data_IF_796831035834
#
_entry.id   IF_796831035834
#
_cell.length_a   1.000
_cell.length_b   1.000
_cell.length_c   1.000
_cell.angle_alpha   90.00
_cell.angle_beta   90.00
_cell.angle_gamma   90.00
#
_symmetry.space_group_name_H-M   'P 1'
#
loop_
_entity.id
_entity.type
_entity.pdbx_description
1 polymer ?
#
# COMPACT_ATOMS: atom_id res chain seq x y z
N UNK A 1 1.09 -9.66 -30.69
CA UNK A 1 1.39 -8.25 -30.88
C UNK A 1 0.82 -7.28 -29.85
N UNK A 2 1.36 -7.33 -28.50
CA UNK A 2 0.44 -6.52 -28.08
C UNK A 2 0.76 -4.90 -28.50
N UNK A 3 -0.39 -4.07 -28.97
CA UNK A 3 -0.18 -3.09 -29.45
C UNK A 3 -0.18 -2.26 -27.83
N UNK A 4 0.66 -1.99 -27.72
CA UNK A 4 0.92 -0.56 -26.59
C UNK A 4 -0.16 0.18 -26.46
N UNK A 5 -0.73 0.43 -25.76
CA UNK A 5 -2.02 0.95 -25.26
C UNK A 5 -1.44 1.72 -23.75
N UNK A 6 -1.53 3.29 -25.15
CA UNK A 6 -1.00 4.29 -23.94
C UNK A 6 -2.01 4.74 -22.88
N UNK A 7 -1.07 4.48 -21.64
CA UNK A 7 -1.58 5.26 -20.25
C UNK A 7 -2.74 6.31 -20.41
N UNK A 8 -3.51 6.59 -19.98
CA UNK A 8 -4.19 7.41 -19.85
C UNK A 8 -4.76 8.45 -18.11
N UNK A 9 -4.16 7.83 -17.45
CA UNK A 9 -4.16 8.56 -16.42
C UNK A 9 -3.08 9.69 -16.76
N UNK A 10 -3.36 10.95 -15.40
CA UNK A 10 -2.85 12.12 -15.65
C UNK A 10 -2.27 12.38 -14.28
N UNK A 11 -1.15 12.52 -14.17
CA UNK A 11 -0.53 12.68 -13.07
C UNK A 11 -0.78 14.31 -12.41
N UNK A 12 -1.49 14.83 -11.64
CA UNK A 12 -1.71 16.13 -10.28
C UNK A 12 -0.78 16.54 -10.46
N UNK A 13 -0.51 18.03 -10.78
CA UNK A 13 0.60 18.67 -10.82
C UNK A 13 1.37 19.13 -9.14
N UNK A 14 0.90 19.08 -8.21
CA UNK A 14 0.64 18.83 -6.81
C UNK A 14 1.08 16.98 -6.24
N UNK A 15 1.00 16.14 -6.74
CA UNK A 15 0.70 14.97 -6.64
C UNK A 15 2.12 14.67 -5.64
N UNK A 16 3.11 15.07 -5.90
CA UNK A 16 4.59 14.74 -5.02
C UNK A 16 4.27 15.66 -4.31
N UNK A 17 4.06 16.78 -4.24
CA UNK A 17 3.59 17.70 -2.81
C UNK A 17 2.97 16.93 -1.98
N UNK A 18 1.77 16.34 -2.41
CA UNK A 18 0.74 15.81 -1.23
C UNK A 18 1.22 14.34 -1.09
N UNK A 19 2.03 13.67 -1.51
CA UNK A 19 2.64 12.57 -1.19
C UNK A 19 3.32 12.38 -0.17
N UNK A 20 4.55 13.56 -0.26
CA UNK A 20 5.60 13.69 0.02
C UNK A 20 5.18 14.58 1.64
N UNK A 21 4.42 15.08 2.08
CA UNK A 21 3.75 15.76 2.96
C UNK A 21 2.88 14.48 3.72
N UNK A 22 2.35 13.62 3.59
CA UNK A 22 1.77 12.49 4.09
C UNK A 22 3.07 11.31 4.96
N UNK A 23 3.61 11.18 4.06
CA UNK A 23 5.25 10.35 4.19
C UNK A 23 5.71 10.88 4.87
N UNK A 24 6.03 12.12 5.02
CA UNK A 24 6.58 13.04 6.27
C UNK A 24 5.79 13.10 7.72
N UNK A 25 4.75 13.12 7.50
CA UNK A 25 3.73 12.74 8.54
C UNK A 25 4.10 11.40 9.13
N UNK A 26 3.84 10.37 8.72
CA UNK A 26 3.93 8.78 9.03
C UNK A 26 5.37 8.79 9.44
N UNK A 27 6.21 9.30 9.53
CA UNK A 27 7.63 9.40 10.08
C UNK A 27 7.54 9.62 11.71
N UNK A 28 6.44 10.14 12.18
CA UNK A 28 6.56 10.78 13.44
C UNK A 28 5.53 9.72 14.15
N UNK A 29 4.72 8.67 13.86
CA UNK A 29 4.02 7.46 14.14
C UNK A 29 4.21 7.55 15.24
N UNK A 30 3.53 7.04 15.91
CA UNK A 30 3.19 6.30 17.67
C UNK A 30 2.93 4.68 17.44
N UNK A 31 4.41 4.11 18.01
CA UNK A 31 4.19 2.55 17.96
C UNK A 31 4.54 2.17 18.99
N UNK A 32 3.65 1.05 19.51
CA UNK A 32 3.91 -0.18 20.35
C UNK A 32 3.96 -1.48 19.59
N UNK A 33 5.34 -2.47 20.24
CA UNK A 33 5.52 -3.56 20.21
C UNK A 33 5.47 -4.38 20.97
N UNK A 34 4.20 -5.49 20.77
CA UNK A 34 3.71 -6.78 21.74
C UNK A 34 5.15 -7.92 21.15
N UNK A 35 5.11 -8.48 22.21
CA UNK A 35 6.03 -9.73 21.70
C UNK A 35 4.82 -10.81 22.03
N UNK A 36 4.76 -11.79 21.13
CA UNK A 36 3.91 -13.02 20.95
C UNK A 36 4.53 -14.08 21.36
N UNK A 37 3.74 -15.03 22.56
CA UNK A 37 4.51 -16.30 23.38
C UNK A 37 4.46 -17.33 22.22
N UNK A 38 5.15 -17.40 21.03
CA UNK A 38 5.16 -18.14 20.20
C UNK A 38 7.09 -18.78 20.89
N UNK A 39 6.57 -19.91 20.73
CA UNK A 39 8.29 -20.92 21.29
C UNK A 39 8.73 -21.68 19.80
N UNK A 40 9.79 -20.77 18.93
CA UNK A 40 10.04 -20.99 18.15
C UNK A 40 11.57 -20.59 18.00
N UNK A 41 12.48 -21.95 17.63
CA UNK A 41 14.22 -21.93 18.11
C UNK A 41 13.89 -20.55 16.84
N UNK A 42 13.41 -20.52 15.62
CA UNK A 42 13.60 -19.96 14.52
C UNK A 42 13.54 -18.25 14.48
N UNK A 43 12.73 -17.89 15.21
CA UNK A 43 11.91 -16.75 14.84
C UNK A 43 11.77 -15.59 16.22
N UNK A 44 11.17 -14.66 16.41
CA UNK A 44 10.95 -13.73 17.61
C UNK A 44 9.38 -12.73 16.62
N UNK A 45 8.17 -13.15 17.11
CA UNK A 45 7.44 -12.62 16.82
C UNK A 45 6.75 -11.78 17.69
N UNK A 46 5.97 -10.52 17.30
CA UNK A 46 5.50 -9.29 17.22
C UNK A 46 4.20 -8.72 16.95
N UNK A 47 3.15 -8.39 17.53
CA UNK A 47 2.26 -7.50 17.29
C UNK A 47 2.76 -6.20 17.05
N UNK A 48 2.13 -5.20 16.02
CA UNK A 48 2.28 -3.65 16.03
C UNK A 48 0.87 -3.41 16.31
N UNK A 49 1.03 -2.01 16.87
CA UNK A 49 0.13 -1.45 17.30
C UNK A 49 1.00 0.03 16.73
N UNK A 50 0.13 1.00 15.39
CA UNK A 50 0.47 1.99 15.25
C UNK A 50 -0.52 3.17 15.13
N UNK A 51 -0.55 4.40 14.94
CA UNK A 51 -1.00 5.41 15.64
C UNK A 51 -1.01 5.77 13.92
N UNK A 52 -2.18 5.78 13.19
CA UNK A 52 -2.37 6.52 11.90
C UNK A 52 -2.64 7.92 12.02
N UNK A 53 -2.14 8.56 10.76
CA UNK A 53 -2.40 10.55 10.42
C UNK A 53 -4.13 10.61 11.18
N UNK A 54 -4.95 9.90 11.07
CA UNK A 54 -6.23 10.12 11.80
C UNK A 54 -6.52 9.83 12.92
N UNK A 55 -5.67 9.07 13.69
CA UNK A 55 -5.15 9.05 14.96
C UNK A 55 -6.03 7.49 15.31
N UNK A 56 -6.80 6.96 14.11
CA UNK A 56 -6.70 4.86 14.14
C UNK A 56 -5.80 4.61 14.40
N UNK A 57 -6.08 3.40 15.11
CA UNK A 57 -4.87 2.39 15.26
C UNK A 57 -4.88 1.39 14.29
N UNK A 58 -3.96 0.83 13.90
CA UNK A 58 -3.44 0.17 12.52
C UNK A 58 -2.91 -0.75 13.56
N UNK A 59 -3.10 -1.89 13.18
CA UNK A 59 -2.49 -3.40 13.61
C UNK A 59 -1.86 -3.98 12.39
N UNK A 60 -0.82 -4.31 12.81
CA UNK A 60 0.47 -5.33 12.01
C UNK A 60 1.29 -6.29 12.87
N UNK A 61 1.72 -7.11 11.77
CA UNK A 61 2.47 -8.60 12.35
C UNK A 61 3.97 -7.79 12.20
N UNK A 62 4.62 -8.03 12.63
CA UNK A 62 5.74 -8.69 12.67
C UNK A 62 6.45 -9.93 13.10
N UNK A 63 7.43 -10.27 11.89
CA UNK A 63 8.85 -11.53 12.62
C UNK A 63 9.80 -11.52 12.28
N UNK A 64 10.61 -11.87 12.71
CA UNK A 64 12.01 -11.52 12.57
C UNK A 64 12.80 -13.09 12.99
N UNK A 65 13.97 -12.93 11.97
CA UNK A 65 14.97 -14.14 12.38
C UNK A 65 15.48 -14.11 14.09
N UNK A 66 15.66 -15.05 14.96
CA UNK A 66 16.47 -14.89 15.87
C UNK A 66 18.20 -14.35 15.75
N UNK A 67 17.91 -13.77 16.73
CA UNK A 67 19.76 -12.98 17.39
C UNK A 67 19.66 -11.55 17.20
N UNK A 68 20.43 -10.87 17.18
CA UNK A 68 20.79 -9.83 17.30
C UNK A 68 21.53 -8.36 15.84
N UNK A 69 21.65 -9.37 15.14
CA UNK A 69 22.28 -8.82 13.98
C UNK A 69 20.69 -8.30 12.81
N UNK A 70 20.92 -7.26 12.17
CA UNK A 70 19.99 -6.09 11.39
C UNK A 70 19.86 -6.75 9.99
N UNK A 71 18.73 -7.15 9.56
CA UNK A 71 17.93 -8.12 8.49
C UNK A 71 17.55 -7.51 7.62
N UNK A 72 17.82 -7.32 6.18
CA UNK A 72 16.97 -6.78 4.66
C UNK A 72 15.31 -7.29 5.88
N UNK A 73 13.85 -6.50 5.26
CA UNK A 73 13.02 -6.00 5.66
C UNK A 73 11.82 -6.57 4.52
N UNK A 74 10.56 -7.24 4.86
CA UNK A 74 9.64 -7.27 3.72
C UNK A 74 9.12 -6.50 4.61
N UNK A 75 8.06 -5.69 3.25
CA UNK A 75 6.83 -5.10 4.16
C UNK A 75 5.96 -5.52 2.77
N UNK A 76 4.98 -6.28 3.30
CA UNK A 76 4.12 -7.39 2.87
C UNK A 76 2.74 -6.66 3.06
N UNK A 77 2.27 -6.33 1.97
CA UNK A 77 0.42 -5.71 1.72
C UNK A 77 -0.68 -6.81 1.20
N UNK A 78 -1.88 -6.40 1.41
CA UNK A 78 -3.02 -7.51 0.98
C UNK A 78 -4.00 -7.05 0.10
N UNK A 79 -3.82 -7.90 -0.68
CA UNK A 79 -4.60 -8.05 -1.44
C UNK A 79 -6.70 -7.00 -0.85
N UNK A 80 -7.71 -6.45 -1.90
CA UNK A 80 -8.63 -6.09 -2.10
C UNK A 80 -9.20 -7.06 -0.75
N UNK A 81 -10.27 -7.04 0.12
CA UNK A 81 -10.82 -7.88 0.82
C UNK A 81 -10.55 -8.78 1.43
N UNK A 82 -8.81 -8.74 1.46
CA UNK A 82 -7.75 -10.06 2.18
C UNK A 82 -7.36 -9.43 3.51
N UNK A 83 -6.75 -9.64 4.38
CA UNK A 83 -5.97 -9.36 5.75
C UNK A 83 -4.98 -10.42 5.46
N UNK A 84 -4.13 -9.63 6.82
CA UNK A 84 -3.07 -10.84 7.14
C UNK A 84 -3.16 -12.11 7.48
N UNK A 85 -2.13 -12.96 6.42
CA UNK A 85 -2.95 -14.53 6.85
C UNK A 85 -2.22 -14.92 7.98
N UNK A 86 -2.09 -16.24 8.44
CA UNK A 86 -1.60 -17.08 9.40
C UNK A 86 0.13 -16.96 9.61
N UNK A 87 0.63 -16.35 11.23
CA UNK A 87 2.07 -16.60 10.76
C UNK A 87 2.94 -17.48 9.60
N UNK A 88 2.19 -18.74 8.87
CA UNK A 88 3.45 -19.40 8.45
C UNK A 88 3.57 -18.72 6.97
N UNK A 89 2.57 -18.04 6.51
CA UNK A 89 2.80 -17.11 5.02
C UNK A 89 4.14 -16.41 5.39
N UNK A 90 4.62 -16.16 6.67
CA UNK A 90 5.48 -15.04 6.84
C UNK A 90 7.02 -15.75 7.01
N UNK A 91 6.57 -17.01 7.94
CA UNK A 91 8.06 -17.82 8.34
C UNK A 91 8.83 -18.12 6.54
N UNK A 92 8.29 -18.32 5.54
CA UNK A 92 9.08 -18.64 4.79
C UNK A 92 10.21 -17.80 4.40
N UNK A 93 9.68 -16.13 4.71
CA UNK A 93 10.80 -14.98 4.64
C UNK A 93 11.86 -15.31 5.39
N UNK A 94 11.54 -15.57 6.97
CA UNK A 94 12.30 -15.97 8.04
C UNK A 94 13.67 -17.03 7.55
N UNK A 95 13.51 -17.92 6.95
CA UNK A 95 13.85 -19.00 6.29
C UNK A 95 14.94 -18.54 5.37
N UNK A 96 14.47 -17.67 4.31
CA UNK A 96 15.77 -16.87 3.55
C UNK A 96 16.30 -15.93 5.07
N UNK A 97 16.24 -15.52 5.73
CA UNK A 97 17.03 -14.74 7.01
C UNK A 97 16.27 -13.23 6.56
N UNK A 98 15.00 -13.23 5.96
CA UNK A 98 14.66 -11.58 6.14
C UNK A 98 12.95 -11.52 7.19
N UNK A 99 13.34 -10.13 8.11
CA UNK A 99 12.10 -10.33 8.87
C UNK A 99 10.88 -9.58 7.50
N UNK A 100 9.70 -9.81 8.48
CA UNK A 100 8.44 -9.43 7.49
C UNK A 100 7.75 -8.64 8.28
N UNK A 101 7.24 -7.10 7.98
CA UNK A 101 6.01 -6.65 8.42
C UNK A 101 4.88 -6.80 7.82
N UNK A 102 3.99 -7.24 8.36
CA UNK A 102 2.64 -7.54 7.61
C UNK A 102 1.52 -6.17 7.97
N UNK A 103 1.09 -5.80 7.18
CA UNK A 103 -0.20 -4.65 7.32
C UNK A 103 -1.60 -5.44 7.35
N UNK A 104 -2.59 -5.10 8.51
CA UNK A 104 -3.75 -5.05 8.19
C UNK A 104 -4.04 -4.11 7.53
N UNK A 105 -5.28 -4.57 6.52
CA UNK A 105 -6.09 -3.53 5.67
C UNK A 105 -6.80 -3.34 6.71
N UNK A 106 -7.05 -1.61 7.08
CA UNK A 106 -8.38 -1.21 7.63
C UNK A 106 -9.40 -1.62 7.04
N UNK A 107 -9.68 -1.39 5.65
CA UNK A 107 -10.50 -1.36 5.17
C UNK A 107 -10.97 -2.75 4.46
N UNK A 108 -12.00 -3.77 4.66
CA UNK A 108 -12.14 -5.28 3.96
C UNK A 108 -12.85 -4.77 2.69
N UNK A 109 -13.12 -4.00 2.60
CA UNK A 109 -13.45 -3.68 1.45
C UNK A 109 -13.85 -1.76 1.26
N UNK A 110 -13.23 -1.42 0.17
CA UNK A 110 -12.90 0.38 -0.15
C UNK A 110 -14.11 0.21 -1.61
N UNK A 111 -14.37 1.70 -1.35
CA UNK A 111 -15.42 2.08 -2.43
C UNK A 111 -14.34 3.42 -2.05
N UNK A 112 -13.53 3.30 -3.73
CA UNK A 112 -12.22 4.17 -3.76
C UNK A 112 -13.31 5.88 -4.57
N UNK A 113 -15.12 5.46 -4.72
CA UNK A 113 -15.39 6.72 -5.20
C UNK A 113 -16.02 7.15 -3.97
N UNK A 114 -16.11 6.44 -2.59
CA UNK A 114 -16.58 7.19 -1.60
C UNK A 114 -16.04 8.37 -1.50
N UNK A 115 -17.09 9.43 -0.92
CA UNK A 115 -16.58 10.96 -0.75
C UNK A 115 -15.63 12.10 -1.55
N UNK A 116 -15.60 11.02 -3.06
CA UNK A 116 -14.58 11.57 -3.92
C UNK A 116 -14.97 12.99 -4.42
N UNK A 117 -16.55 13.73 -4.52
CA UNK A 117 -16.53 15.27 -3.98
C UNK A 117 -15.81 15.75 -3.21
N UNK A 118 -15.29 15.35 -2.07
CA UNK A 118 -14.78 16.28 -1.07
C UNK A 118 -13.36 16.72 -1.71
N UNK A 119 -12.89 15.92 -2.64
CA UNK A 119 -11.17 16.08 -3.27
C UNK A 119 -10.55 14.55 -2.63
N UNK A 120 -9.41 14.89 -2.91
CA UNK A 120 -8.22 13.49 -2.41
C UNK A 120 -8.42 12.95 -1.37
N UNK A 121 -8.29 14.06 -0.18
CA UNK A 121 -8.15 14.32 1.56
C UNK A 121 -9.57 13.27 2.21
N UNK A 122 -10.61 13.65 1.11
CA UNK A 122 -12.01 12.45 1.41
C UNK A 122 -12.25 11.27 1.28
N UNK A 123 -11.18 11.01 0.63
CA UNK A 123 -11.18 9.51 -0.14
C UNK A 123 -10.72 8.74 1.04
N UNK A 124 -11.68 7.52 1.66
CA UNK A 124 -10.98 6.35 2.09
C UNK A 124 -9.75 5.75 1.87
N UNK A 125 -9.64 5.44 0.40
CA UNK A 125 -8.47 4.97 -0.19
C UNK A 125 -6.98 5.71 -0.31
N UNK A 126 -7.39 6.96 -0.14
CA UNK A 126 -5.88 7.84 0.18
C UNK A 126 -5.20 6.97 2.01
N UNK A 127 -6.33 7.09 2.58
CA UNK A 127 -5.95 6.46 4.19
C UNK A 127 -5.27 5.11 3.89
N UNK A 128 -5.42 4.19 2.81
CA UNK A 128 -5.09 3.21 2.90
C UNK A 128 -3.65 3.26 2.54
N UNK A 129 -3.37 4.59 1.69
CA UNK A 129 -1.97 4.63 1.10
C UNK A 129 -1.27 5.17 2.36
N UNK A 130 -2.27 5.94 2.84
CA UNK A 130 -0.83 7.11 3.92
C UNK A 130 -0.83 5.59 5.32
N UNK A 131 -1.23 4.75 5.37
CA UNK A 131 -1.76 4.10 6.42
C UNK A 131 -0.09 2.79 5.92
N UNK A 132 -0.25 2.16 4.51
CA UNK A 132 1.00 1.91 4.46
C UNK A 132 2.31 2.82 4.33
N UNK A 133 2.37 3.64 4.14
CA UNK A 133 3.71 4.93 4.42
C UNK A 133 3.56 4.44 6.22
N UNK A 134 2.78 4.63 6.63
CA UNK A 134 2.94 4.74 8.53
C UNK A 134 3.61 3.39 8.61
N UNK A 135 3.14 2.32 8.17
CA UNK A 135 3.80 0.83 8.67
C UNK A 135 5.13 0.81 7.83
N UNK A 136 5.80 1.59 6.92
CA UNK A 136 6.80 1.37 6.43
C UNK A 136 7.37 2.15 7.23
N UNK A 137 7.52 3.15 7.77
CA UNK A 137 8.09 4.52 8.41
C UNK A 137 8.39 3.56 9.51
N UNK A 138 7.29 3.44 10.23
CA UNK A 138 7.24 2.22 11.51
C UNK A 138 8.19 1.22 11.61
N UNK A 139 8.34 0.37 10.18
CA UNK A 139 9.67 -0.61 10.16
C UNK A 139 10.75 -0.39 10.12
N UNK A 140 10.98 1.31 9.95
CA UNK A 140 12.58 1.50 9.81
C UNK A 140 13.01 1.56 11.15
N UNK A 141 12.16 2.07 12.03
CA UNK A 141 12.55 2.36 13.26
C UNK A 141 12.45 0.36 14.33
N UNK A 142 12.21 -0.40 13.57
CA UNK A 142 12.62 -1.60 14.28
C UNK A 142 13.58 -1.90 14.45
N UNK A 143 14.15 -3.05 15.65
CA UNK A 143 15.45 -2.87 15.90
C UNK A 143 16.19 -4.16 15.31
N UNK A 144 15.86 -4.71 14.57
CA UNK A 144 16.16 -5.93 13.69
C UNK A 144 15.76 -5.52 12.29
N UNK A 145 15.23 -4.55 12.07
CA UNK A 145 15.58 -3.93 10.55
C UNK A 145 16.59 -3.29 10.18
N UNK A 146 16.92 -3.60 8.82
CA UNK A 146 17.99 -3.10 8.04
C UNK A 146 17.40 -2.06 7.26
N UNK A 147 17.36 -0.72 7.39
CA UNK A 147 16.03 0.71 7.07
C UNK A 147 17.04 0.39 5.48
N UNK A 148 18.13 -0.11 4.88
CA UNK A 148 19.15 0.50 3.67
C UNK A 148 18.75 -0.84 2.89
N UNK A 149 18.11 -1.67 3.57
CA UNK A 149 17.43 -2.89 2.93
C UNK A 149 15.79 -3.30 2.77
N UNK A 150 15.12 -2.53 2.65
CA UNK A 150 13.76 -2.72 2.71
C UNK A 150 13.21 -3.30 1.31
N UNK A 151 12.16 -4.14 1.24
CA UNK A 151 11.52 -4.83 0.27
C UNK A 151 10.12 -4.92 0.55
N UNK A 152 9.34 -4.04 -1.01
CA UNK A 152 7.81 -4.33 -0.89
C UNK A 152 7.54 -5.33 -1.77
N UNK A 153 6.39 -6.03 -1.09
CA UNK A 153 5.68 -7.19 -1.69
C UNK A 153 4.06 -7.17 -1.56
N UNK A 154 3.61 -7.40 -2.67
CA UNK A 154 1.88 -7.86 -2.70
C UNK A 154 1.20 -8.28 -4.07
N UNK A 155 -0.11 -8.57 -3.83
CA UNK A 155 -0.76 -8.86 -4.72
C UNK A 155 -2.04 -7.85 -4.87
N UNK A 156 -2.67 -8.09 -6.03
CA UNK A 156 -3.32 -6.95 -6.39
C UNK A 156 -3.50 -5.68 -5.39
N UNK A 157 -4.23 -4.86 -4.70
CA UNK A 157 -4.35 -3.73 -4.44
C UNK A 157 -2.97 -3.69 -3.68
N UNK A 158 -2.42 -4.97 -2.67
CA UNK A 158 -1.35 -5.21 -2.20
C UNK A 158 -0.32 -4.36 -2.79
N UNK A 159 -0.19 -5.16 -4.25
CA UNK A 159 0.71 -4.94 -5.43
C UNK A 159 0.85 -3.17 -5.52
N UNK A 160 -0.20 -2.35 -5.94
CA UNK A 160 -0.28 -0.99 -5.72
C UNK A 160 0.12 -0.30 -4.57
N UNK A 161 -0.39 -0.34 -3.24
CA UNK A 161 0.55 -0.13 -2.15
C UNK A 161 1.99 -0.68 -2.45
N UNK A 162 2.55 -1.20 -3.12
CA UNK A 162 3.74 -1.76 -3.10
C UNK A 162 4.56 -0.71 -3.64
N UNK A 163 4.15 -0.49 -4.96
CA UNK A 163 5.17 0.35 -5.69
C UNK A 163 4.82 2.22 -4.76
N UNK A 164 3.64 2.80 -4.36
CA UNK A 164 3.64 3.53 -3.65
C UNK A 164 4.46 3.64 -2.77
N UNK A 165 4.48 2.73 -1.79
CA UNK A 165 5.49 2.76 -0.50
C UNK A 165 6.93 2.69 -1.20
N UNK A 166 7.34 2.16 -2.48
CA UNK A 166 8.58 1.63 -2.84
C UNK A 166 9.46 3.40 -3.71
N UNK A 167 7.95 3.60 -4.18
CA UNK A 167 8.11 5.12 -4.59
C UNK A 167 8.73 6.26 -3.57
N UNK A 168 7.79 6.07 -2.45
CA UNK A 168 8.07 7.37 -0.96
C UNK A 168 8.94 6.62 -0.42
N UNK A 169 9.47 5.36 0.30
CA UNK A 169 10.20 5.56 1.31
C UNK A 169 11.50 5.40 0.98
N UNK A 170 12.16 5.80 1.47
CA UNK A 170 13.68 5.72 1.40
C UNK A 170 14.15 3.81 2.20
N UNK A 171 15.59 3.54 0.89
CA UNK A 171 16.04 2.36 1.46
C UNK A 171 15.22 0.84 1.27
N UNK A 172 13.93 1.13 0.30
CA UNK A 172 13.26 0.20 -0.21
C UNK A 172 14.16 0.09 -1.35
N UNK A 173 14.86 -1.41 -1.59
CA UNK A 173 15.86 -1.48 -2.75
C UNK A 173 15.21 -2.32 -3.77
N UNK A 174 14.01 -2.90 -3.51
CA UNK A 174 12.67 -3.98 -4.46
C UNK A 174 11.98 -3.75 -3.86
N UNK A 175 11.15 -4.04 -5.32
CA UNK A 175 9.64 -3.91 -5.08
C UNK A 175 9.19 -5.31 -6.20
N UNK A 176 7.94 -5.86 -5.20
CA UNK A 176 7.51 -7.15 -6.13
C UNK A 176 6.09 -6.72 -6.04
N UNK A 177 5.70 -6.51 -7.04
CA UNK A 177 3.84 -6.24 -7.26
C UNK A 177 3.75 -6.85 -8.50
N UNK A 178 2.57 -7.74 -7.80
CA UNK A 178 1.52 -8.88 -8.84
C UNK A 178 0.34 -8.02 -8.77
N UNK A 179 -0.06 -7.92 -10.75
CA UNK A 179 -0.89 -7.43 -10.66
C UNK A 179 -1.68 -6.23 -10.03
N UNK A 180 -0.80 -5.35 -9.96
CA UNK A 180 -0.91 -3.69 -9.27
C UNK A 180 -2.36 -3.31 -9.19
N UNK A 181 -3.41 -2.91 -8.78
CA UNK A 181 -4.50 -2.24 -8.84
C UNK A 181 -4.25 -1.50 -7.56
N UNK A 182 -4.62 0.17 -7.63
CA UNK A 182 -5.59 0.54 -8.85
C UNK A 182 -4.11 1.13 -10.21
N UNK A 183 -4.58 0.77 -11.92
CA UNK A 183 -3.41 1.08 -12.44
C UNK A 183 -4.19 1.72 -13.72
N UNK A 184 -4.51 2.94 -14.19
CA UNK A 184 -4.97 3.15 -15.20
C UNK A 184 -6.35 3.30 -15.35
N UNK A 185 -7.18 3.94 -14.42
CA UNK A 185 -8.30 3.62 -13.90
C UNK A 185 -9.47 4.37 -14.81
N UNK A 186 -9.56 5.19 -16.14
CA UNK A 186 -9.74 5.80 -16.97
C UNK A 186 -9.80 4.77 -18.15
N UNK A 187 -8.80 3.82 -18.17
CA UNK A 187 -8.47 2.81 -19.12
C UNK A 187 -9.32 1.17 -18.62
N UNK A 188 -9.45 1.00 -17.60
CA UNK A 188 -10.28 0.26 -16.61
C UNK A 188 -11.54 0.49 -16.99
N UNK A 189 -12.12 1.79 -16.87
CA UNK A 189 -13.34 2.59 -16.51
C UNK A 189 -13.59 2.26 -18.51
N UNK A 190 -13.03 2.71 -19.57
CA UNK A 190 -13.66 2.69 -20.46
C UNK A 190 -13.75 0.68 -21.36
N UNK A 191 -12.91 0.13 -20.60
CA UNK A 191 -13.20 -1.42 -20.83
C UNK A 191 -14.18 -1.99 -19.93
N UNK A 192 -15.02 -1.52 -19.20
CA UNK A 192 -15.98 -1.84 -18.22
C UNK A 192 -15.30 -3.10 -17.36
N UNK A 193 -13.88 -2.81 -17.23
CA UNK A 193 -13.72 -3.61 -15.72
C UNK A 193 -14.36 -3.70 -14.22
N UNK A 194 -15.18 -3.80 -14.04
CA UNK A 194 -16.06 -4.70 -12.80
C UNK A 194 -15.42 -5.20 -11.41
N UNK A 195 -13.86 -5.48 -11.56
CA UNK A 195 -13.55 -6.51 -10.49
C UNK A 195 -12.66 -5.69 -9.75
N UNK A 196 -12.49 -6.10 -8.58
CA UNK A 196 -11.95 -5.38 -7.34
C UNK A 196 -12.11 -3.77 -7.07
N UNK A 197 -11.53 -3.46 -6.90
CA UNK A 197 -11.05 -1.83 -6.35
C UNK A 197 -11.87 -0.79 -7.86
N UNK A 198 -12.01 -1.30 -9.30
CA UNK A 198 -12.87 -0.64 -9.91
C UNK A 198 -14.67 -0.63 -10.25
N UNK A 199 -14.83 -1.89 -9.14
CA UNK A 199 -16.32 -1.76 -9.40
C UNK A 199 -16.82 -0.72 -8.53
N UNK A 200 -15.89 0.31 -7.63
CA UNK A 200 -16.68 1.31 -7.36
C UNK A 200 -16.89 2.61 -8.26
N UNK A 201 -16.08 2.36 -9.10
CA UNK A 201 -15.99 3.35 -10.25
C UNK A 201 -17.68 3.56 -11.27
N UNK A 202 -18.27 1.78 -11.35
CA UNK A 202 -19.16 1.61 -11.97
C UNK A 202 -20.25 2.24 -11.52
N UNK A 203 -20.11 1.86 -10.12
CA UNK A 203 -21.53 1.93 -8.90
C UNK A 203 -22.03 3.51 -8.58
N UNK A 204 -20.86 4.61 -8.84
CA UNK A 204 -20.59 5.73 -8.61
C UNK A 204 -21.68 6.13 -9.73
N UNK A 205 -21.07 5.84 -11.14
CA UNK A 205 -21.82 6.44 -12.38
C UNK A 205 -23.17 5.64 -12.50
N UNK A 206 -23.49 4.56 -11.86
CA UNK A 206 -24.82 4.13 -11.36
C UNK A 206 -25.54 4.92 -10.71
N UNK A 207 -24.89 4.95 -10.03
CA UNK A 207 -25.93 5.32 -8.58
C UNK A 207 -26.13 6.88 -8.49
N UNK A 208 -25.04 7.59 -8.86
CA UNK A 208 -24.79 8.89 -8.04
C UNK A 208 -24.52 9.96 -9.63
N UNK A 209 -23.85 9.80 -10.52
CA UNK A 209 -23.79 10.80 -11.71
C UNK A 209 -24.14 9.79 -13.03
N UNK A 210 -25.55 9.43 -13.06
CA UNK A 210 -25.62 8.58 -14.79
C UNK A 210 -25.78 9.52 -15.83
N UNK A 211 -25.37 10.76 -15.81
CA UNK A 211 -25.05 11.78 -17.06
C UNK A 211 -23.63 11.49 -17.09
N UNK A 212 -22.80 11.12 -16.46
CA UNK A 212 -21.20 11.65 -16.19
C UNK A 212 -21.11 12.57 -16.15
N UNK A 213 -21.93 13.98 -15.72
CA UNK A 213 -21.42 15.15 -15.26
C UNK A 213 -20.17 15.51 -14.46
N UNK A 214 -19.91 14.44 -14.52
CA UNK A 214 -18.83 15.21 -12.80
C UNK A 214 -17.58 13.63 -13.62
N UNK A 215 -17.20 13.09 -14.61
CA UNK A 215 -16.22 12.18 -14.93
C UNK A 215 -15.48 12.43 -14.47
N UNK A 216 -14.55 14.13 -15.33
CA UNK A 216 -13.57 14.40 -14.80
C UNK A 216 -12.60 14.34 -13.86
N UNK A 217 -13.95 15.08 -12.88
CA UNK A 217 -13.89 15.67 -11.97
C UNK A 217 -13.54 14.18 -10.81
N UNK A 218 -14.21 13.42 -11.03
CA UNK A 218 -14.09 11.71 -10.06
C UNK A 218 -13.14 11.70 -10.79
N UNK A 219 -12.46 11.12 -11.94
CA UNK A 219 -11.02 10.61 -12.02
C UNK A 219 -9.93 11.63 -11.76
N UNK A 220 -9.51 12.93 -11.96
CA UNK A 220 -8.64 13.50 -11.71
C UNK A 220 -8.43 13.73 -9.56
N UNK A 221 -9.68 13.44 -9.10
CA UNK A 221 -9.27 12.70 -7.94
C UNK A 221 -8.85 11.46 -7.62
N UNK A 222 -9.63 10.53 -8.35
CA UNK A 222 -8.74 8.69 -8.20
C UNK A 222 -7.28 8.55 -8.74
N UNK A 223 -6.53 10.24 -9.66
CA UNK A 223 -5.63 9.86 -10.40
C UNK A 223 -4.32 10.31 -9.14
N UNK A 224 -5.08 10.80 -8.31
CA UNK A 224 -4.22 10.63 -6.90
C UNK A 224 -3.35 9.11 -6.18
N UNK A 225 -4.58 8.08 -6.48
CA UNK A 225 -4.23 6.90 -6.34
C UNK A 225 -3.72 5.78 -7.19
N UNK A 226 -3.82 5.79 -8.59
CA UNK A 226 -3.29 5.45 -9.61
C UNK A 226 -1.54 5.11 -9.33
N UNK A 227 -1.53 4.21 -8.77
CA UNK A 227 0.11 3.69 -8.82
C UNK A 227 0.73 3.85 -9.96
N UNK A 228 0.12 4.10 -11.19
CA UNK A 228 1.10 4.34 -12.39
C UNK A 228 1.44 5.94 -12.31
N UNK A 229 1.05 6.81 -11.35
CA UNK A 229 1.44 8.03 -11.14
C UNK A 229 3.16 7.94 -10.25
N UNK A 230 2.59 6.72 -9.77
CA UNK A 230 3.94 6.82 -8.38
C UNK A 230 5.03 5.99 -8.93
N UNK A 231 4.80 5.18 -10.32
CA UNK A 231 6.12 4.56 -11.11
C UNK A 231 6.96 5.23 -11.45
N UNK A 232 6.73 6.62 -11.99
CA UNK A 232 7.95 7.18 -12.33
C UNK A 232 9.16 7.39 -11.56
N UNK A 233 9.15 7.71 -9.85
CA UNK A 233 9.25 7.89 -8.88
C UNK A 233 10.15 6.92 -8.06
N UNK A 234 10.25 5.63 -8.86
CA UNK A 234 10.60 4.27 -8.15
C UNK A 234 12.14 4.30 -8.41
N UNK A 235 13.00 3.81 -7.40
CA UNK A 235 14.03 3.90 -7.65
C UNK A 235 14.80 2.54 -7.02
N UNK A 236 13.77 1.62 -6.81
CA UNK A 236 13.89 0.09 -6.77
C UNK A 236 13.88 -1.04 -7.35
N UNK A 237 14.72 -1.85 -7.80
CA UNK A 237 14.20 -2.74 -8.77
C UNK A 237 12.92 -3.37 -8.74
N UNK A 238 11.96 -3.64 -9.83
CA UNK A 238 10.87 -3.65 -9.95
C UNK A 238 10.61 -5.13 -10.61
N UNK A 239 9.57 -5.80 -10.07
CA UNK A 239 9.16 -7.18 -10.46
C UNK A 239 7.73 -6.92 -10.56
N UNK A 240 7.16 -6.99 -11.73
CA UNK A 240 5.72 -7.41 -11.93
C UNK A 240 5.25 -8.73 -11.91
#
# INVERSE_FOLDING_TARGET
>A
MYEEKKCRTICPPDFQAFWNARADRAADCAMEMKPVAFHSPAAEYYELHLTAEDGAVLYARYICPMGEKKVPTVLMFHDHGRGIRGWHHMTRFVALGYAVVALENRFIQIDVTADAEAGPDGIAAVKMVSDALTMAQAARKLPRTDRARLITWGEGLGAGLSIDVAAMIPGVVKCAALNPVPADFRTAWEQNCNESIYAGVISYFRNHDPEHTQEEQLFSTLDYLDCVNFAPMLKSELLL
#
